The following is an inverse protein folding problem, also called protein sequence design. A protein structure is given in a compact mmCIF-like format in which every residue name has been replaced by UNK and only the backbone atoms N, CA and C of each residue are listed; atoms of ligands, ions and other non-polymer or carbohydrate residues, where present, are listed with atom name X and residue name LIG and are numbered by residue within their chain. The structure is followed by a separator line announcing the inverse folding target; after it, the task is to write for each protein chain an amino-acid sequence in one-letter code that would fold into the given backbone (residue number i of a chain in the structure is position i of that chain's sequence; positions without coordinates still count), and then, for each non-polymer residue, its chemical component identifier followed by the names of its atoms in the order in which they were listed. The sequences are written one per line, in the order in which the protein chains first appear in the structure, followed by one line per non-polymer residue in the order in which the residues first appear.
data_IF_796098079302
#
_entry.id   IF_796098079302
#
_cell.length_a   1.000
_cell.length_b   1.000
_cell.length_c   1.000
_cell.angle_alpha   90.00
_cell.angle_beta   90.00
_cell.angle_gamma   90.00
#
_symmetry.space_group_name_H-M   'P 1'
#
loop_
_entity.id
_entity.type
_entity.pdbx_description
1 polymer ?
#
# COMPACT_ATOMS: atom_id res chain seq x y z
N UNK A 1 -3.77 -38.42 -23.34
CA UNK A 1 -4.15 -37.07 -23.60
C UNK A 1 -2.81 -36.25 -24.07
N UNK A 2 -2.55 -35.85 -25.21
CA UNK A 2 -1.50 -35.21 -25.83
C UNK A 2 -1.38 -33.79 -25.57
N UNK A 3 -0.77 -33.07 -24.73
CA UNK A 3 -1.25 -31.90 -24.40
C UNK A 3 -0.23 -31.42 -25.88
N UNK A 4 -0.63 -30.49 -26.56
CA UNK A 4 0.28 -29.52 -27.68
C UNK A 4 0.83 -28.36 -27.04
N UNK A 5 2.06 -28.58 -26.76
CA UNK A 5 2.68 -27.49 -25.81
C UNK A 5 2.92 -25.77 -26.96
N UNK A 6 2.36 -24.93 -27.44
CA UNK A 6 2.48 -23.86 -28.35
C UNK A 6 3.44 -22.86 -27.31
N UNK A 7 4.62 -22.79 -27.90
CA UNK A 7 5.37 -22.10 -27.71
C UNK A 7 5.65 -20.80 -27.52
N UNK A 8 5.57 -20.25 -26.43
CA UNK A 8 5.46 -18.62 -25.68
C UNK A 8 7.05 -17.80 -26.16
N UNK A 9 6.49 -16.90 -27.46
CA UNK A 9 7.72 -15.96 -27.77
C UNK A 9 7.41 -14.56 -27.32
N UNK A 10 8.54 -14.05 -26.35
CA UNK A 10 8.52 -12.97 -26.20
C UNK A 10 7.27 -11.76 -26.66
N UNK A 11 7.17 -10.43 -25.49
CA UNK A 11 7.01 -9.21 -25.82
C UNK A 11 6.14 -8.80 -25.37
N UNK A 12 4.83 -9.36 -24.57
CA UNK A 12 3.82 -8.34 -23.47
C UNK A 12 3.72 -9.33 -22.25
N UNK A 13 4.31 -8.73 -21.40
CA UNK A 13 4.21 -8.70 -19.87
C UNK A 13 2.53 -8.16 -19.04
N UNK A 14 1.30 -8.69 -20.41
CA UNK A 14 0.36 -8.53 -19.55
C UNK A 14 -0.02 -9.58 -19.07
N UNK A 15 0.53 -9.74 -17.26
CA UNK A 15 0.50 -10.54 -16.33
C UNK A 15 -0.80 -11.03 -15.99
N UNK A 16 -1.67 -10.55 -16.28
CA UNK A 16 -2.86 -10.41 -15.93
C UNK A 16 -4.37 -9.59 -17.03
N UNK A 17 -4.36 -10.80 -18.39
CA UNK A 17 -5.67 -10.23 -19.39
C UNK A 17 -6.74 -10.92 -18.31
N UNK A 18 -7.45 -10.19 -17.09
CA UNK A 18 -8.28 -10.68 -16.44
C UNK A 18 -9.73 -10.79 -17.43
N UNK A 19 -10.69 -11.78 -17.77
CA UNK A 19 -11.67 -11.72 -18.31
C UNK A 19 -13.01 -10.91 -17.85
N UNK A 20 -13.50 -10.51 -18.89
CA UNK A 20 -14.87 -9.46 -17.98
C UNK A 20 -15.61 -9.94 -17.32
N UNK A 21 -15.59 -11.11 -17.45
CA UNK A 21 -16.45 -12.36 -15.99
C UNK A 21 -15.48 -12.16 -14.92
N UNK A 22 -14.07 -12.45 -14.86
CA UNK A 22 -13.53 -11.91 -13.78
C UNK A 22 -12.99 -10.78 -13.02
N UNK A 23 -13.51 -9.14 -14.43
CA UNK A 23 -13.76 -8.07 -13.79
C UNK A 23 -14.95 -8.05 -12.83
N UNK A 24 -15.79 -8.83 -13.49
CA UNK A 24 -17.41 -8.36 -12.35
C UNK A 24 -16.91 -9.18 -11.01
N UNK A 25 -15.89 -10.75 -11.17
CA UNK A 25 -15.55 -10.47 -9.53
C UNK A 25 -14.35 -10.05 -8.27
N UNK A 26 -14.36 -9.46 -9.34
CA UNK A 26 -13.26 -8.18 -8.92
C UNK A 26 -14.38 -7.14 -8.17
N UNK A 27 -15.66 -6.97 -8.86
CA UNK A 27 -16.74 -6.24 -8.03
C UNK A 27 -17.14 -6.65 -7.41
N UNK A 28 -17.55 -7.84 -7.44
CA UNK A 28 -17.79 -9.07 -6.16
C UNK A 28 -16.96 -9.36 -4.94
N UNK A 29 -16.86 -8.14 -4.35
CA UNK A 29 -16.53 -8.13 -2.89
C UNK A 29 -14.75 -9.17 -2.99
N UNK A 30 -13.84 -8.80 -2.59
CA UNK A 30 -13.36 -8.45 -1.62
C UNK A 30 -13.86 -7.49 -0.23
N UNK A 31 -14.77 -8.23 -0.15
CA UNK A 31 -15.59 -7.52 1.45
C UNK A 31 -14.88 -8.09 2.37
N UNK A 32 -14.41 -6.94 3.29
CA UNK A 32 -14.08 -6.91 4.47
C UNK A 32 -13.99 -8.29 4.83
N UNK A 33 -15.25 -9.70 5.05
CA UNK A 33 -15.09 -10.76 5.20
C UNK A 33 -14.01 -11.34 4.53
N UNK A 34 -13.31 -11.25 3.77
CA UNK A 34 -11.99 -12.62 3.25
C UNK A 34 -10.74 -12.39 4.29
N UNK A 35 -10.96 -11.43 5.29
CA UNK A 35 -10.11 -11.05 6.24
C UNK A 35 -10.35 -11.50 7.43
N UNK A 36 -11.70 -12.26 8.09
CA UNK A 36 -12.68 -12.32 9.13
C UNK A 36 -12.47 -14.12 8.99
N UNK A 37 -12.33 -14.44 7.37
CA UNK A 37 -12.36 -16.11 8.10
C UNK A 37 -10.88 -16.94 8.05
N UNK A 38 -10.24 -16.87 8.99
CA UNK A 38 -9.46 -17.73 9.11
C UNK A 38 -9.19 -18.77 8.34
N UNK A 39 -10.20 -19.67 8.66
CA UNK A 39 -9.76 -20.76 7.49
C UNK A 39 -9.98 -20.34 5.88
N UNK A 40 -10.25 -19.73 5.28
CA UNK A 40 -9.72 -19.26 3.91
C UNK A 40 -8.37 -18.61 3.95
N UNK A 41 -8.18 -17.90 4.26
CA UNK A 41 -6.50 -17.59 4.69
C UNK A 41 -5.33 -18.79 4.53
N UNK A 42 -5.70 -19.56 5.80
CA UNK A 42 -5.16 -21.00 5.61
C UNK A 42 -5.46 -22.43 4.57
N UNK A 43 -6.31 -21.84 3.86
CA UNK A 43 -6.77 -22.83 2.83
C UNK A 43 -6.08 -22.52 1.34
N UNK A 44 -5.71 -21.18 1.04
CA UNK A 44 -5.31 -20.35 0.27
C UNK A 44 -3.32 -20.32 0.51
N UNK A 45 -2.98 -20.45 1.83
CA UNK A 45 -1.86 -21.17 1.95
C UNK A 45 -1.55 -22.25 1.67
N UNK A 46 -2.19 -22.86 2.07
CA UNK A 46 -2.13 -24.81 1.94
C UNK A 46 -1.83 -24.95 0.21
N UNK A 47 -3.15 -23.98 -0.58
CA UNK A 47 -3.43 -24.43 -1.89
C UNK A 47 -2.02 -23.64 -3.11
N UNK A 48 -1.56 -22.41 -2.48
CA UNK A 48 -0.59 -21.75 -3.05
C UNK A 48 0.90 -22.47 -2.55
N UNK A 49 1.07 -23.35 -1.46
CA UNK A 49 2.39 -23.94 -1.30
C UNK A 49 2.32 -25.67 -1.75
N UNK A 50 1.27 -26.12 -2.04
CA UNK A 50 1.56 -27.52 -2.83
C UNK A 50 1.54 -27.48 -4.39
N UNK A 51 2.58 -27.80 -4.84
CA UNK A 51 2.88 -27.38 -6.20
C UNK A 51 2.01 -28.48 -7.00
N UNK A 52 1.49 -29.68 -6.55
CA UNK A 52 0.26 -30.39 -7.16
C UNK A 52 -0.76 -29.91 -7.47
N UNK A 53 -1.46 -29.25 -6.31
CA UNK A 53 -2.98 -28.32 -6.66
C UNK A 53 -2.68 -27.05 -7.37
N UNK A 54 -1.93 -26.46 -6.89
CA UNK A 54 -1.44 -25.16 -7.35
C UNK A 54 -0.93 -24.95 -8.92
N UNK A 55 0.24 -25.55 -9.45
CA UNK A 55 0.69 -26.36 -11.00
C UNK A 55 1.32 -24.65 -11.01
N UNK A 56 0.82 -24.02 -11.90
CA UNK A 56 1.36 -22.59 -12.52
C UNK A 56 1.09 -21.84 -11.50
N UNK A 57 0.39 -21.91 -10.80
CA UNK A 57 0.09 -20.76 -9.42
C UNK A 57 0.67 -20.42 -8.01
N UNK A 58 1.70 -21.57 -8.22
CA UNK A 58 2.84 -22.03 -7.15
C UNK A 58 3.42 -21.19 -6.92
N UNK A 59 3.82 -20.66 -5.48
CA UNK A 59 4.12 -19.30 -5.19
C UNK A 59 6.07 -19.65 -5.45
N UNK A 60 6.89 -18.97 -5.76
CA UNK A 60 7.96 -19.23 -5.93
C UNK A 60 8.96 -17.74 -6.17
N UNK A 61 10.25 -17.82 -5.73
CA UNK A 61 11.07 -16.58 -5.63
C UNK A 61 10.67 -16.13 -6.77
N UNK A 62 10.97 -15.88 -7.78
CA UNK A 62 10.67 -14.68 -8.89
C UNK A 62 9.34 -14.29 -8.68
N UNK A 63 7.81 -14.81 -8.19
CA UNK A 63 6.38 -14.24 -7.90
C UNK A 63 6.62 -13.48 -6.87
N UNK A 64 7.30 -13.78 -5.46
CA UNK A 64 7.62 -13.24 -4.21
C UNK A 64 8.33 -12.05 -4.60
N UNK A 65 9.42 -11.74 -5.75
CA UNK A 65 9.98 -10.76 -5.70
C UNK A 65 9.05 -9.74 -6.57
N UNK A 66 8.39 -10.23 -7.55
CA UNK A 66 7.42 -9.79 -8.38
C UNK A 66 6.31 -8.37 -7.37
N UNK A 67 5.66 -9.59 -6.38
CA UNK A 67 4.86 -8.80 -5.56
C UNK A 67 5.57 -8.13 -4.75
N UNK A 68 6.54 -8.10 -3.97
CA UNK A 68 7.61 -7.37 -3.50
C UNK A 68 7.53 -6.10 -3.97
N UNK A 69 8.17 -6.04 -5.31
CA UNK A 69 7.86 -4.60 -6.61
C UNK A 69 6.96 -4.08 -6.45
N UNK A 70 5.76 -4.67 -6.35
CA UNK A 70 4.92 -4.03 -6.87
C UNK A 70 4.31 -3.53 -5.41
N UNK A 71 4.16 -3.93 -4.14
CA UNK A 71 4.08 -3.23 -2.51
C UNK A 71 5.23 -2.16 -2.69
N UNK A 72 6.59 -2.49 -2.85
CA UNK A 72 7.38 -1.90 -2.74
C UNK A 72 7.07 0.12 -3.85
N UNK A 73 6.62 -0.28 -4.42
CA UNK A 73 6.51 0.80 -5.53
C UNK A 73 4.74 1.10 -4.87
N UNK A 74 3.91 0.59 -4.63
CA UNK A 74 2.71 1.46 -3.93
C UNK A 74 3.35 2.08 -3.13
N UNK A 75 3.90 1.73 -2.25
CA UNK A 75 4.55 2.59 -1.08
C UNK A 75 5.16 3.81 -0.95
N UNK A 76 5.76 3.61 -2.42
CA UNK A 76 6.88 4.70 -2.92
C UNK A 76 5.46 5.62 -2.99
N UNK A 77 4.91 5.17 -4.14
CA UNK A 77 4.06 6.26 -4.52
C UNK A 77 2.85 6.77 -3.77
N UNK A 78 2.41 6.09 -2.64
CA UNK A 78 1.71 6.68 -1.68
C UNK A 78 2.38 7.70 -0.48
N UNK A 79 3.70 8.18 -1.04
CA UNK A 79 4.34 8.79 0.30
C UNK A 79 4.90 9.78 -0.19
N UNK A 80 4.05 10.55 -0.71
CA UNK A 80 3.98 12.04 -1.22
C UNK A 80 2.70 12.69 -1.12
N UNK A 81 1.55 11.81 -0.68
CA UNK A 81 0.73 12.26 0.01
C UNK A 81 0.47 12.47 1.41
N UNK A 82 1.41 13.66 1.23
CA UNK A 82 0.47 14.71 2.87
C UNK A 82 -1.15 15.41 2.68
N UNK A 83 -1.58 14.57 2.43
CA UNK A 83 -3.40 14.79 2.74
C UNK A 83 -2.90 15.27 4.10
N UNK A 84 -4.04 16.41 4.38
CA UNK A 84 -4.12 16.74 6.29
C UNK A 84 -4.71 15.55 6.29
N UNK A 85 -4.36 14.60 7.82
CA UNK A 85 -4.75 14.16 8.92
C UNK A 85 -5.99 13.99 8.91
N UNK A 86 -7.25 13.12 8.69
CA UNK A 86 -8.55 12.97 9.32
C UNK A 86 -8.42 13.94 10.81
N UNK A 87 -7.66 13.23 11.80
CA UNK A 87 -7.27 13.75 13.07
C UNK A 87 -7.18 15.19 13.57
N UNK A 88 -6.31 15.82 12.24
CA UNK A 88 -6.08 17.48 12.24
C UNK A 88 -7.23 18.21 11.99
N UNK A 89 -8.08 17.80 10.53
CA UNK A 89 -9.47 18.65 10.56
C UNK A 89 -10.17 18.18 11.35
N UNK A 90 -10.69 17.29 12.40
CA UNK A 90 -10.96 17.38 13.13
C UNK A 90 -10.42 17.35 14.25
N UNK A 91 -9.38 17.41 14.74
CA UNK A 91 -9.14 18.57 15.93
C UNK A 91 -9.25 20.19 15.86
N UNK A 92 -8.77 20.69 14.46
CA UNK A 92 -9.33 21.85 14.52
C UNK A 92 -10.72 22.22 14.76
N UNK A 93 -12.02 21.25 13.78
CA UNK A 93 -13.41 21.39 14.20
C UNK A 93 -13.51 21.41 15.29
N UNK A 94 -12.71 20.01 16.06
CA UNK A 94 -13.54 19.86 18.09
C UNK A 94 -12.62 21.34 18.86
N UNK A 95 -11.76 22.27 18.30
CA UNK A 95 -11.02 23.40 18.56
C UNK A 95 -11.62 24.53 18.54
N UNK A 96 -12.19 24.22 17.45
CA UNK A 96 -13.25 25.46 16.82
C UNK A 96 -14.71 25.06 17.62
N UNK A 97 -15.41 24.10 18.13
CA UNK A 97 -16.71 23.71 18.62
C UNK A 97 -16.67 23.95 20.01
N UNK A 98 -15.64 23.45 20.52
CA UNK A 98 -15.50 23.69 21.93
C UNK A 98 -14.71 24.97 22.77
N UNK A 99 -13.87 25.60 21.52
CA UNK A 99 -13.15 26.87 22.52
C UNK A 99 -13.46 28.45 21.11
N UNK A 100 -15.25 28.57 20.87
CA UNK A 100 -15.42 29.20 19.92
C UNK A 100 -14.58 30.75 19.82
N UNK A 101 -14.57 31.31 21.11
CA UNK A 101 -13.72 32.78 21.72
C UNK A 101 -12.41 32.94 21.31
N UNK A 102 -11.32 31.67 21.64
CA UNK A 102 -10.01 31.72 20.72
C UNK A 102 -9.87 31.48 19.84
N UNK A 103 -10.83 30.51 18.84
CA UNK A 103 -10.85 30.93 17.25
C UNK A 103 -11.38 32.88 16.95
N UNK A 104 -12.26 33.02 17.49
CA UNK A 104 -12.80 34.23 17.22
C UNK A 104 -11.19 35.47 17.52
N UNK A 105 -10.96 35.30 18.21
CA UNK A 105 -9.82 36.20 18.99
C UNK A 105 -8.61 36.28 17.94
N UNK A 106 -7.83 35.27 17.33
CA UNK A 106 -7.21 34.60 16.30
C UNK A 106 -7.51 34.99 15.09
N UNK A 107 -8.61 34.98 14.58
CA UNK A 107 -9.46 35.80 13.40
C UNK A 107 -9.47 36.86 13.75
N UNK A 108 -9.68 37.77 14.53
CA UNK A 108 -9.70 38.95 15.02
C UNK A 108 -8.02 39.46 14.69
N UNK A 109 -7.31 38.28 15.44
CA UNK A 109 -5.76 38.85 15.62
C UNK A 109 -5.11 38.88 14.02
N UNK A 110 -5.73 37.87 12.85
CA UNK A 110 -4.92 37.70 11.89
C UNK A 110 -5.15 38.91 10.76
N UNK A 111 -5.43 39.91 10.98
CA UNK A 111 -5.73 41.39 10.41
C UNK A 111 -6.16 40.80 9.08
N UNK A 112 -7.39 40.69 9.11
CA UNK A 112 -8.24 40.89 7.66
C UNK A 112 -7.70 41.00 6.46
N UNK A 113 -6.76 40.24 6.02
CA UNK A 113 -6.20 39.71 4.88
C UNK A 113 -6.36 38.49 4.58
N UNK A 114 -7.10 37.93 4.15
CA UNK A 114 -7.42 36.43 3.49
C UNK A 114 -8.38 35.19 4.87
N UNK A 115 -7.76 35.66 5.69
CA UNK A 115 -8.35 34.94 7.30
C UNK A 115 -9.82 35.03 7.34
N UNK A 116 -9.98 36.84 7.19
CA UNK A 116 -11.87 36.72 6.93
C UNK A 116 -12.43 36.44 5.94
N UNK A 117 -11.57 36.12 4.62
CA UNK A 117 -13.08 35.13 3.64
C UNK A 117 -12.87 34.24 3.98
N UNK A 118 -11.76 33.59 5.02
CA UNK A 118 -12.67 31.99 5.21
C UNK A 118 -13.54 32.12 6.00
N UNK A 119 -14.08 32.59 6.46
CA UNK A 119 -15.32 32.99 7.43
C UNK A 119 -16.51 32.80 6.55
N UNK A 120 -16.79 32.73 5.51
CA UNK A 120 -18.01 32.51 4.23
C UNK A 120 -17.60 31.16 4.48
N UNK A 121 -17.24 30.18 4.63
CA UNK A 121 -17.61 28.48 4.28
C UNK A 121 -18.54 28.21 5.23
N UNK A 122 -19.87 27.96 4.60
CA UNK A 122 -20.82 27.47 4.89
C UNK A 122 -20.29 26.15 5.73
N UNK A 123 -21.49 25.92 7.05
CA UNK A 123 -20.99 24.74 7.36
C UNK A 123 -21.30 23.26 6.66
N UNK A 124 -19.62 23.17 6.26
CA UNK A 124 -19.61 21.61 5.18
C UNK A 124 -20.10 20.86 5.03
N UNK A 125 -21.01 20.58 6.03
CA UNK A 125 -21.64 18.75 6.55
C UNK A 125 -21.20 17.63 5.94
N UNK A 126 -21.77 18.19 4.32
CA UNK A 126 -21.42 17.35 3.53
C UNK A 126 -20.20 17.87 2.28
N UNK A 127 -19.73 18.64 2.56
CA UNK A 127 -18.27 18.14 1.96
C UNK A 127 -17.16 17.47 2.45
N UNK A 128 -17.05 17.41 4.12
CA UNK A 128 -16.20 17.07 4.44
C UNK A 128 -16.40 15.11 4.00
N UNK A 129 -17.34 14.86 4.45
CA UNK A 129 -17.39 13.52 4.33
C UNK A 129 -17.23 12.79 2.63
N UNK A 130 -17.29 13.80 1.45
CA UNK A 130 -17.13 13.46 0.30
C UNK A 130 -14.70 12.89 0.02
N UNK A 131 -14.85 13.97 0.92
CA UNK A 131 -13.39 13.78 0.76
C UNK A 131 -12.48 12.67 1.75
N UNK A 132 -13.08 12.32 2.79
CA UNK A 132 -12.82 11.56 3.73
C UNK A 132 -12.74 10.09 3.54
N UNK A 133 -13.63 9.56 2.82
CA UNK A 133 -13.71 7.96 1.84
C UNK A 133 -12.74 7.53 1.44
N UNK A 134 -12.27 8.15 0.50
CA UNK A 134 -10.91 7.14 -0.54
C UNK A 134 -9.85 7.46 0.80
N UNK A 135 -9.87 8.70 1.64
CA UNK A 135 -8.25 8.23 2.59
C UNK A 135 -8.28 7.60 2.93
N UNK A 136 -9.22 6.96 3.69
CA UNK A 136 -9.44 5.73 4.55
C UNK A 136 -9.04 4.28 4.24
N UNK A 137 -9.32 4.63 2.66
CA UNK A 137 -9.05 3.04 1.78
C UNK A 137 -7.71 3.23 1.78
N UNK A 138 -6.98 4.40 1.38
CA UNK A 138 -5.87 4.32 0.76
C UNK A 138 -4.56 3.99 2.22
N UNK A 139 -5.17 4.49 3.66
CA UNK A 139 -4.43 4.53 4.87
C UNK A 139 -4.53 2.72 4.94
N UNK A 140 -5.73 1.58 4.50
CA UNK A 140 -5.52 0.59 4.64
C UNK A 140 -4.90 -0.43 4.03
N UNK A 141 -4.99 -0.07 2.87
CA UNK A 141 -4.13 -0.73 1.55
C UNK A 141 -2.72 -0.23 2.00
N UNK A 142 -1.91 0.81 2.08
CA UNK A 142 -0.83 1.32 3.06
C UNK A 142 -0.44 0.48 3.91
N UNK A 143 -1.10 0.46 4.49
CA UNK A 143 -0.64 -0.76 6.08
C UNK A 143 -0.75 -2.00 6.00
N UNK A 144 -1.56 -2.77 4.48
CA UNK A 144 -1.47 -3.73 3.91
C UNK A 144 0.03 -4.17 3.26
N UNK A 145 0.02 -3.36 2.45
CA UNK A 145 1.22 -3.13 1.36
C UNK A 145 2.78 -3.78 2.69
N UNK A 146 2.29 -2.14 3.37
CA UNK A 146 3.77 -2.82 4.49
C UNK A 146 3.73 -4.23 5.33
N UNK A 147 2.37 -4.16 5.58
CA UNK A 147 2.41 -5.88 5.83
C UNK A 147 2.88 -7.30 5.22
N UNK A 148 2.74 -6.58 4.17
CA UNK A 148 3.03 -7.94 2.43
C UNK A 148 4.48 -7.88 2.44
N UNK A 149 4.87 -6.48 2.04
CA UNK A 149 6.54 -6.57 2.00
C UNK A 149 7.35 -7.17 3.02
N UNK A 150 6.96 -7.23 4.66
CA UNK A 150 7.29 -7.82 5.52
C UNK A 150 7.51 -9.20 5.50
N UNK A 151 6.57 -9.74 4.94
CA UNK A 151 6.19 -11.63 4.48
C UNK A 151 6.87 -11.81 2.97
N UNK A 152 6.63 -11.11 1.89
CA UNK A 152 7.34 -11.42 0.56
C UNK A 152 8.74 -11.44 0.29
N UNK A 153 9.42 -10.33 0.73
CA UNK A 153 10.74 -9.94 0.75
C UNK A 153 11.66 -11.24 1.08
N UNK A 154 11.14 -11.71 2.57
CA UNK A 154 12.17 -13.03 2.53
C UNK A 154 12.47 -13.98 1.46
N UNK A 155 10.77 -14.37 1.04
CA UNK A 155 10.96 -15.21 0.37
C UNK A 155 10.73 -14.99 -1.35
N UNK A 156 11.30 -13.86 -1.59
CA UNK A 156 11.84 -12.98 -3.37
C UNK A 156 13.20 -13.84 -3.71
N UNK A 157 13.09 -14.04 -4.94
CA UNK A 157 14.45 -13.94 -5.34
C UNK A 157 15.05 -12.78 -5.47
N UNK A 158 16.86 -12.89 -6.17
CA UNK A 158 17.30 -11.63 -5.88
C UNK A 158 17.01 -10.95 -7.62
N UNK A 159 16.81 -9.90 -8.02
CA UNK A 159 16.20 -9.64 -9.14
C UNK A 159 17.00 -7.80 -8.85
N UNK A 160 17.68 -7.89 -10.15
CA UNK A 160 18.42 -6.14 -10.17
C UNK A 160 17.10 -5.04 -9.89
N UNK A 161 15.94 -5.34 -10.49
CA UNK A 161 15.18 -4.04 -10.52
C UNK A 161 14.69 -4.04 -9.06
N UNK A 162 13.96 -5.31 -8.51
CA UNK A 162 13.89 -5.38 -7.07
C UNK A 162 15.28 -4.72 -6.05
N UNK A 163 16.37 -4.80 -6.10
CA UNK A 163 17.35 -3.90 -6.00
C UNK A 163 17.93 -2.94 -6.19
N UNK A 164 17.58 -2.50 -7.34
CA UNK A 164 17.73 -0.98 -7.69
C UNK A 164 16.51 0.00 -6.76
N UNK A 165 15.08 -0.93 -6.74
CA UNK A 165 13.52 -0.12 -6.19
C UNK A 165 14.24 -0.23 -4.64
N UNK A 166 15.14 -1.16 -3.85
CA UNK A 166 14.71 -1.54 -2.70
C UNK A 166 16.12 -0.41 -1.91
N UNK A 167 16.88 -0.34 -3.02
CA UNK A 167 18.32 0.74 -2.92
C UNK A 167 17.54 2.45 -2.39
N UNK A 168 16.45 2.55 -3.37
CA UNK A 168 16.06 4.11 -3.58
C UNK A 168 14.53 4.20 -2.67
N UNK A 169 14.26 3.24 -1.71
CA UNK A 169 12.96 3.07 -1.17
C UNK A 169 13.09 4.22 0.24
N UNK A 170 12.24 5.25 -0.12
CA UNK A 170 12.00 6.53 0.93
C UNK A 170 10.45 6.17 1.12
N UNK A 171 10.33 6.40 3.17
CA UNK A 171 9.51 6.28 3.00
C UNK A 171 8.47 7.66 3.41
N UNK A 172 7.07 7.96 3.09
CA UNK A 172 6.83 9.42 3.09
C UNK A 172 6.12 9.38 4.84
N UNK A 173 5.32 10.86 4.89
CA UNK A 173 4.64 11.13 6.16
C UNK A 173 3.88 9.69 6.86
N UNK A 174 2.90 9.25 5.65
CA UNK A 174 1.89 8.07 6.04
C UNK A 174 2.88 6.94 6.64
N UNK A 175 4.28 6.82 6.55
CA UNK A 175 4.47 5.99 7.53
C UNK A 175 5.15 6.66 8.97
N UNK A 176 4.85 7.59 9.19
CA UNK A 176 5.02 8.27 10.64
C UNK A 176 4.33 7.39 11.64
N UNK A 177 2.73 7.16 11.02
CA UNK A 177 1.96 6.58 11.86
C UNK A 177 1.75 4.98 12.26
N UNK A 178 2.64 5.18 11.37
CA UNK A 178 3.17 3.54 11.99
C UNK A 178 4.53 2.86 11.59
N UNK A 179 5.17 3.30 12.90
CA UNK A 179 6.91 3.39 12.99
C UNK A 179 7.38 2.02 13.09
N UNK A 180 6.28 1.23 14.04
CA UNK A 180 6.89 -0.40 14.07
C UNK A 180 6.61 -0.99 12.63
N UNK A 181 5.99 -0.80 11.95
CA UNK A 181 6.19 -1.44 10.53
C UNK A 181 6.89 -1.00 9.77
N UNK A 182 7.13 -0.03 9.46
CA UNK A 182 8.36 0.66 8.54
C UNK A 182 9.42 0.38 9.15
N UNK A 183 9.89 0.15 10.32
CA UNK A 183 10.84 -0.25 10.67
C UNK A 183 11.30 -1.80 10.61
N UNK A 184 10.15 -2.49 10.32
CA UNK A 184 10.05 -4.01 10.39
C UNK A 184 10.60 -3.69 8.70
N UNK A 185 10.13 -3.26 7.91
CA UNK A 185 10.26 -3.72 6.14
C UNK A 185 11.58 -2.60 6.22
N UNK A 186 11.94 -2.03 6.74
CA UNK A 186 12.99 -1.07 6.28
C UNK A 186 14.39 -2.06 7.06
N UNK A 187 13.74 -3.04 7.96
CA UNK A 187 14.91 -4.23 8.35
C UNK A 187 14.77 -5.48 7.37
N UNK A 188 13.60 -6.02 7.11
CA UNK A 188 13.79 -6.67 5.52
C UNK A 188 14.34 -6.63 4.47
N UNK A 189 14.40 -5.21 4.10
CA UNK A 189 14.61 -4.29 2.95
C UNK A 189 16.23 -5.02 3.23
N UNK A 190 17.19 -4.43 4.11
CA UNK A 190 18.37 -4.53 4.71
C UNK A 190 18.86 -5.99 4.51
N UNK A 191 17.96 -6.75 5.19
CA UNK A 191 18.15 -8.43 4.96
C UNK A 191 18.36 -8.96 3.44
N UNK A 192 17.53 -8.43 2.77
CA UNK A 192 17.23 -8.78 1.40
C UNK A 192 18.39 -8.16 0.88
N UNK A 193 19.04 -6.94 0.71
CA UNK A 193 19.94 -5.93 -0.12
C UNK A 193 21.53 -7.14 0.53
N UNK A 194 22.02 -7.50 2.15
CA UNK A 194 22.44 -8.67 2.25
C UNK A 194 22.89 -9.79 1.76
N UNK A 195 21.64 -10.33 1.38
CA UNK A 195 21.73 -11.81 0.86
C UNK A 195 22.23 -11.01 -0.69
N UNK A 196 21.69 -10.24 -1.53
CA UNK A 196 22.26 -9.78 -2.52
C UNK A 196 24.09 -9.13 -2.54
N UNK A 197 24.11 -8.60 -2.26
CA UNK A 197 25.77 -8.55 -1.55
C UNK A 197 26.54 -9.77 -1.24
N UNK A 198 25.79 -10.75 -1.01
CA UNK A 198 26.42 -12.04 -0.47
C UNK A 198 26.60 -13.06 -1.55
N UNK A 199 25.47 -12.70 -2.48
CA UNK A 199 25.46 -13.41 -3.90
C UNK A 199 26.02 -13.11 -5.16
N UNK A 200 26.62 -11.71 -5.02
CA UNK A 200 27.35 -10.98 -5.97
C UNK A 200 29.46 -11.04 -5.54
N UNK A 201 30.15 -12.20 -5.48
CA UNK A 201 31.41 -12.19 -5.02
C UNK A 201 32.67 -11.59 -5.90
N UNK A 202 32.03 -11.22 -7.17
CA UNK A 202 32.67 -11.29 -8.39
C UNK A 202 33.17 -9.85 -8.80
N UNK A 203 32.81 -8.55 -7.67
CA UNK A 203 32.72 -7.71 -8.18
C UNK A 203 34.05 -6.94 -7.64
N UNK A 204 34.84 -7.51 -7.59
CA UNK A 204 36.42 -7.13 -6.80
C UNK A 204 37.32 -7.94 -8.27
#
# INVERSE_FOLDING_TARGET
MKVHWLSFRAGQVNLFHLDEAQQALDKLLFSRDVHLDSKYGQFMSEFLEDPSRSGVYMLNGQRYATAAMYFLKYISNHSEQILPSYNATNMKYTRQRNLPWLWRKLVQQAGSSEAAQTDKWPPRKQRIFRITYPQHKSEHAFHLALKCVVHVLPESDISEELTALARRQKFGPLSRKDARRKKAVTREIARYLARVDAEDPLAE
#
